data_IF_691379937759
#
_entry.id   IF_691379937759
#
_cell.length_a   1.000
_cell.length_b   1.000
_cell.length_c   1.000
_cell.angle_alpha   90.00
_cell.angle_beta   90.00
_cell.angle_gamma   90.00
#
_symmetry.space_group_name_H-M   'P 1'
#
loop_
_entity.id
_entity.type
_entity.pdbx_description
1 polymer ?
#
# COMPACT_ATOMS: atom_id res chain seq x y z
N UNK A 1 -76.37 -14.78 -16.46
CA UNK A 1 -76.55 -14.79 -15.01
C UNK A 1 -74.61 -15.08 -14.73
N UNK A 2 -73.82 -14.00 -15.12
CA UNK A 2 -73.31 -13.35 -14.66
C UNK A 2 -71.98 -13.87 -13.77
N UNK A 3 -70.97 -13.56 -14.26
CA UNK A 3 -69.74 -13.93 -14.15
C UNK A 3 -68.91 -12.83 -12.78
N UNK A 4 -68.32 -13.21 -11.76
CA UNK A 4 -67.55 -12.67 -11.16
C UNK A 4 -66.13 -13.46 -10.69
N UNK A 5 -65.29 -12.83 -11.70
CA UNK A 5 -63.63 -12.38 -10.98
C UNK A 5 -63.31 -11.43 -10.00
N UNK A 6 -62.91 -11.20 -9.11
CA UNK A 6 -62.30 -10.64 -8.27
C UNK A 6 -61.42 -10.43 -8.41
N UNK A 7 -60.44 -9.74 -8.89
CA UNK A 7 -59.32 -9.09 -9.63
C UNK A 7 -58.42 -9.16 -8.05
N UNK A 8 -57.67 -9.81 -7.85
CA UNK A 8 -56.64 -9.31 -7.03
C UNK A 8 -55.45 -8.13 -7.63
N UNK A 9 -55.18 -6.88 -6.91
CA UNK A 9 -54.28 -5.75 -7.49
C UNK A 9 -53.46 -6.31 -6.50
N UNK A 10 -52.30 -6.84 -7.68
CA UNK A 10 -50.60 -6.86 -7.23
C UNK A 10 -50.32 -5.57 -7.15
N UNK A 11 -50.12 -4.64 -6.67
CA UNK A 11 -49.02 -3.36 -6.13
C UNK A 11 -48.08 -4.29 -6.11
N UNK A 12 -46.90 -4.19 -7.43
CA UNK A 12 -45.54 -4.00 -7.83
C UNK A 12 -44.81 -2.83 -7.40
N UNK A 13 -44.14 -2.83 -6.13
CA UNK A 13 -43.55 -1.41 -5.88
C UNK A 13 -42.51 -1.80 -6.43
N UNK A 14 -42.04 -0.65 -7.69
CA UNK A 14 -40.54 -0.88 -8.39
C UNK A 14 -39.88 0.02 -7.62
N UNK A 15 -39.35 -0.64 -6.73
CA UNK A 15 -37.60 0.13 -6.29
C UNK A 15 -37.23 0.90 -7.53
N UNK A 16 -37.24 2.07 -7.59
CA UNK A 16 -35.94 2.98 -8.50
C UNK A 16 -34.88 2.77 -7.62
N UNK A 17 -34.56 1.58 -8.52
CA UNK A 17 -32.44 1.83 -8.22
C UNK A 17 -32.35 2.43 -9.31
N UNK A 18 -31.69 4.27 -8.67
CA UNK A 18 -31.01 5.16 -9.35
C UNK A 18 -29.70 4.40 -9.27
N UNK A 19 -29.41 4.18 -10.58
CA UNK A 19 -28.11 3.99 -11.10
C UNK A 19 -26.79 5.00 -9.85
N UNK A 20 -26.06 4.56 -9.02
CA UNK A 20 -25.16 5.50 -8.92
C UNK A 20 -24.61 6.64 -9.61
N UNK A 21 -24.45 7.55 -9.10
CA UNK A 21 -24.07 8.81 -9.98
C UNK A 21 -22.71 8.47 -10.66
N UNK A 22 -22.55 8.76 -11.85
CA UNK A 22 -21.31 8.20 -12.58
C UNK A 22 -20.12 8.95 -11.93
N UNK A 23 -19.04 7.98 -11.49
CA UNK A 23 -18.37 7.95 -10.11
C UNK A 23 -17.18 8.37 -11.48
N UNK A 24 -16.30 9.37 -11.22
CA UNK A 24 -15.24 10.44 -11.99
C UNK A 24 -14.03 8.85 -12.30
N UNK A 25 -13.83 8.26 -13.49
CA UNK A 25 -12.82 7.59 -13.75
C UNK A 25 -11.44 8.60 -13.92
N UNK A 26 -10.75 8.50 -12.91
CA UNK A 26 -8.95 8.97 -13.35
C UNK A 26 -8.59 8.68 -13.90
N UNK A 27 -7.44 9.19 -14.95
CA UNK A 27 -6.44 9.06 -15.81
C UNK A 27 -5.22 8.85 -14.96
N UNK A 28 -4.43 8.03 -15.47
CA UNK A 28 -2.91 8.51 -14.51
C UNK A 28 -2.42 9.94 -14.86
N UNK A 29 -2.59 10.54 -16.00
CA UNK A 29 -2.11 12.15 -16.10
C UNK A 29 -2.86 13.07 -15.20
N UNK A 30 -4.30 12.75 -14.84
CA UNK A 30 -5.11 13.32 -13.84
C UNK A 30 -5.13 13.18 -12.39
N UNK A 31 -4.57 12.46 -12.50
CA UNK A 31 -4.22 11.75 -11.04
C UNK A 31 -3.00 11.65 -10.32
N UNK A 32 -1.96 11.88 -11.62
CA UNK A 32 -0.45 12.79 -11.18
C UNK A 32 -0.26 14.01 -11.11
N UNK A 33 -1.29 14.47 -11.32
CA UNK A 33 -1.93 15.93 -11.37
C UNK A 33 -2.10 16.47 -10.21
N UNK A 34 -3.11 16.09 -9.48
CA UNK A 34 -3.67 16.21 -8.22
C UNK A 34 -2.14 16.65 -7.23
N UNK A 35 -1.01 15.99 -7.38
CA UNK A 35 0.17 16.58 -6.32
C UNK A 35 0.66 17.82 -6.55
N UNK A 36 0.26 18.68 -7.38
CA UNK A 36 -0.05 20.40 -7.38
C UNK A 36 -0.50 21.29 -6.46
N UNK A 37 -2.05 20.18 -5.65
CA UNK A 37 -2.81 20.91 -4.52
C UNK A 37 -1.74 20.85 -3.19
N UNK A 38 -0.63 20.00 -3.08
CA UNK A 38 0.29 19.88 -1.87
C UNK A 38 -0.09 18.56 -1.10
N UNK A 39 -1.03 18.04 -1.32
CA UNK A 39 -1.76 16.41 -0.52
C UNK A 39 -1.09 15.39 -1.49
N UNK A 40 -1.09 14.28 -0.82
CA UNK A 40 -0.65 12.98 -1.48
C UNK A 40 -2.15 12.33 -1.23
N UNK A 41 -2.28 11.36 -2.19
CA UNK A 41 -3.36 10.77 -2.33
C UNK A 41 -3.17 9.27 -2.82
N UNK A 42 -4.14 8.49 -2.33
CA UNK A 42 -4.55 7.16 -3.28
C UNK A 42 -5.32 7.02 -4.10
N UNK A 43 -6.02 6.25 -4.91
CA UNK A 43 -7.05 5.83 -5.58
C UNK A 43 -7.83 4.80 -5.32
N UNK A 44 -8.82 4.61 -4.66
CA UNK A 44 -9.06 3.25 -4.17
C UNK A 44 -10.48 3.50 -4.67
N UNK A 45 -11.11 2.31 -5.46
CA UNK A 45 -12.25 2.32 -6.21
C UNK A 45 -12.70 3.22 -6.78
N UNK A 46 -12.03 4.35 -7.50
CA UNK A 46 -12.81 5.72 -8.10
C UNK A 46 -12.29 6.48 -7.27
N UNK A 47 -12.09 6.56 -5.75
CA UNK A 47 -12.36 7.64 -4.99
C UNK A 47 -10.65 7.85 -4.19
N UNK A 48 -10.72 9.59 -4.19
CA UNK A 48 -9.17 9.77 -3.86
C UNK A 48 -9.28 9.60 -2.17
N UNK A 49 -8.03 9.25 -1.88
CA UNK A 49 -7.51 8.76 -0.07
C UNK A 49 -6.88 9.73 -0.12
N UNK A 50 -7.57 10.60 0.76
CA UNK A 50 -6.16 11.87 1.44
C UNK A 50 -5.39 10.86 2.37
N UNK A 51 -3.86 10.98 2.16
CA UNK A 51 -2.77 10.30 2.60
C UNK A 51 -2.38 11.71 3.72
N UNK A 52 -2.48 11.69 4.81
CA UNK A 52 -2.55 12.85 5.49
C UNK A 52 -1.06 12.93 6.13
N UNK A 53 -0.52 14.18 6.79
CA UNK A 53 0.49 14.01 7.06
C UNK A 53 1.10 13.43 8.20
N UNK A 54 2.32 12.82 7.82
CA UNK A 54 3.04 11.81 8.61
C UNK A 54 3.67 12.68 10.20
N UNK A 55 3.68 12.08 11.40
CA UNK A 55 3.90 12.65 12.65
C UNK A 55 5.90 12.17 12.16
N UNK A 56 6.54 12.91 13.06
CA UNK A 56 7.86 13.17 13.06
C UNK A 56 8.29 11.61 13.43
N UNK A 57 7.97 11.11 14.66
CA UNK A 57 7.90 9.22 15.34
C UNK A 57 7.91 8.00 13.03
N UNK A 58 7.13 8.39 12.65
CA UNK A 58 6.54 7.83 11.54
C UNK A 58 7.69 8.44 10.46
N UNK A 59 8.45 9.30 10.39
CA UNK A 59 9.28 10.04 9.37
C UNK A 59 10.77 9.68 10.08
N UNK A 60 10.93 9.60 11.09
CA UNK A 60 12.26 9.10 11.69
C UNK A 60 12.56 7.38 11.13
N UNK A 61 11.59 6.77 11.69
CA UNK A 61 11.63 5.25 11.41
C UNK A 61 11.73 4.89 9.78
N UNK A 62 10.78 6.10 9.06
CA UNK A 62 10.87 5.64 7.89
C UNK A 62 12.57 5.89 6.88
N UNK A 63 13.22 6.88 7.89
CA UNK A 63 14.72 7.59 6.75
C UNK A 63 15.10 5.94 7.17
N UNK A 64 15.78 6.11 8.59
CA UNK A 64 16.32 4.93 8.86
C UNK A 64 15.74 3.63 8.70
N UNK A 65 15.10 3.29 8.21
CA UNK A 65 14.57 1.90 7.13
C UNK A 65 14.94 1.62 5.71
N UNK A 66 14.86 2.80 5.48
CA UNK A 66 15.28 3.37 4.01
C UNK A 66 17.00 3.48 3.52
N UNK A 67 17.43 4.37 4.89
CA UNK A 67 18.63 4.03 4.76
C UNK A 67 19.42 2.66 4.70
N UNK A 68 18.66 2.41 5.25
CA UNK A 68 19.55 0.43 5.33
C UNK A 68 19.30 -0.45 4.49
N UNK A 69 18.08 -0.10 3.88
CA UNK A 69 17.55 -0.60 2.61
C UNK A 69 18.54 -0.24 1.72
N UNK A 70 18.41 1.29 1.35
CA UNK A 70 19.22 1.66 0.07
C UNK A 70 20.76 1.12 0.43
N UNK A 71 21.11 1.39 1.05
CA UNK A 71 22.41 1.15 1.20
C UNK A 71 22.89 -0.65 0.73
N UNK A 72 22.09 -1.66 1.11
CA UNK A 72 21.92 -3.23 0.81
C UNK A 72 21.57 -3.15 -0.33
N UNK A 73 20.40 -2.92 -1.19
CA UNK A 73 19.68 -2.89 -2.36
C UNK A 73 20.90 -2.03 -3.52
N UNK A 74 21.34 -0.65 -3.30
CA UNK A 74 22.53 -0.16 -4.04
C UNK A 74 23.56 -0.80 -4.23
N UNK A 75 24.30 -1.10 -3.32
CA UNK A 75 25.63 -1.89 -2.96
C UNK A 75 25.81 -3.19 -3.63
N UNK A 76 24.20 -4.09 -3.86
CA UNK A 76 24.28 -5.36 -4.16
C UNK A 76 23.49 -5.28 -5.88
N UNK A 77 23.69 -4.05 -6.06
CA UNK A 77 22.35 -3.88 -7.41
C UNK A 77 21.12 -4.93 -7.51
N UNK A 78 20.65 -4.68 -6.61
CA UNK A 78 19.52 -5.74 -6.01
C UNK A 78 18.31 -5.40 -6.83
N UNK A 79 17.84 -3.56 -7.22
CA UNK A 79 17.00 -2.98 -7.82
C UNK A 79 16.79 -1.39 -7.24
N UNK A 80 15.24 -0.44 -7.14
CA UNK A 80 15.23 0.03 -6.78
C UNK A 80 14.40 0.29 -5.57
N UNK A 81 14.41 1.40 -4.80
CA UNK A 81 13.59 2.31 -3.93
C UNK A 81 12.79 3.01 -3.96
N UNK A 82 11.56 3.40 -3.48
CA UNK A 82 10.99 4.42 -4.15
C UNK A 82 10.08 4.88 -2.66
N UNK A 83 9.71 5.87 -2.46
CA UNK A 83 9.39 6.47 -1.46
C UNK A 83 7.56 6.55 -1.28
N UNK A 84 6.79 6.75 0.28
CA UNK A 84 5.79 7.14 0.46
C UNK A 84 5.20 8.00 -0.60
N UNK A 85 5.68 8.94 -1.99
CA UNK A 85 5.57 9.71 -2.88
C UNK A 85 4.72 9.06 -4.08
N UNK A 86 5.69 7.89 -4.66
CA UNK A 86 5.46 7.18 -5.55
C UNK A 86 4.11 5.90 -5.34
N UNK A 87 3.01 6.73 -6.52
CA UNK A 87 2.10 5.37 -6.44
C UNK A 87 2.39 4.34 -6.98
N UNK A 88 1.90 3.19 -6.96
CA UNK A 88 1.83 2.03 -8.01
C UNK A 88 0.76 1.69 -8.59
N UNK A 89 0.42 0.98 -9.72
CA UNK A 89 -1.20 1.29 -10.59
C UNK A 89 -1.40 -0.64 -10.18
N UNK A 90 -2.26 -0.19 -9.53
CA UNK A 90 -3.20 -2.35 -9.75
C UNK A 90 -4.00 -2.08 -10.57
N UNK A 91 -4.04 -4.02 -10.64
CA UNK A 91 -4.95 -4.52 -11.60
C UNK A 91 -6.38 -4.35 -12.23
N UNK A 92 -6.90 -3.36 -10.62
CA UNK A 92 -8.01 -3.30 -10.60
C UNK A 92 -8.15 -1.44 -11.23
N UNK A 93 -7.39 -1.08 -11.49
CA UNK A 93 -7.32 0.26 -11.56
C UNK A 93 -6.58 1.16 -10.35
N UNK A 94 -6.83 0.91 -8.72
CA UNK A 94 -6.23 1.52 -7.50
C UNK A 94 -5.06 2.29 -8.25
N UNK A 95 -4.72 3.03 -7.25
CA UNK A 95 -3.22 3.78 -7.13
C UNK A 95 -3.17 3.68 -5.78
N UNK A 96 -1.91 3.10 -5.26
CA UNK A 96 -1.48 3.16 -3.77
C UNK A 96 0.02 3.14 -3.73
N UNK A 97 -0.23 3.60 -2.66
CA UNK A 97 1.85 4.31 -2.49
C UNK A 97 1.72 4.33 -0.75
N UNK A 98 2.87 3.04 -0.92
CA UNK A 98 3.37 2.50 0.41
C UNK A 98 4.56 3.52 0.52
N UNK A 99 4.80 3.20 2.20
CA UNK A 99 5.77 4.09 3.18
C UNK A 99 6.83 4.02 2.63
N UNK A 100 7.42 2.80 2.12
CA UNK A 100 8.65 2.52 1.45
C UNK A 100 8.49 1.15 0.53
N UNK A 101 8.74 1.29 -0.65
CA UNK A 101 8.86 0.41 -1.62
C UNK A 101 9.64 0.08 -2.15
N UNK A 102 10.27 -1.79 -2.27
CA UNK A 102 11.07 -2.14 -3.16
C UNK A 102 10.56 -2.90 -4.42
N UNK A 103 11.80 -2.59 -5.85
CA UNK A 103 11.24 -3.35 -6.91
C UNK A 103 12.60 -3.63 -7.30
N UNK A 104 12.61 -5.13 -7.55
CA UNK A 104 14.03 -5.76 -7.71
C UNK A 104 14.04 -5.66 -9.66
N UNK A 105 15.27 -5.72 -9.38
CA UNK A 105 15.71 -5.77 -10.99
C UNK A 105 15.54 -6.89 -11.99
N UNK A 106 14.96 -7.40 -11.58
CA UNK A 106 14.33 -9.00 -12.33
C UNK A 106 13.05 -8.05 -12.97
N UNK A 107 11.93 -7.61 -11.93
CA UNK A 107 11.08 -6.79 -12.25
C UNK A 107 10.93 -5.47 -13.46
N UNK A 108 12.58 -5.05 -13.57
CA UNK A 108 12.56 -3.76 -14.63
C UNK A 108 13.53 -3.89 -15.34
N UNK A 109 13.80 -5.72 -15.57
CA UNK A 109 14.38 -5.63 -17.05
C UNK A 109 13.56 -5.21 -18.04
N UNK A 110 14.59 -4.79 -18.84
CA UNK A 110 14.35 -4.15 -20.34
C UNK A 110 14.35 -2.60 -20.50
N UNK A 111 13.93 -2.16 -19.29
CA UNK A 111 14.02 -0.48 -18.83
C UNK A 111 15.08 -0.19 -18.88
N UNK A 112 15.05 1.00 -19.68
CA UNK A 112 16.39 1.86 -19.62
C UNK A 112 16.84 2.85 -18.26
N UNK A 113 15.36 3.58 -17.89
CA UNK A 113 15.07 4.53 -16.90
C UNK A 113 13.66 4.41 -16.53
N UNK A 114 13.56 4.89 -15.58
CA UNK A 114 12.26 4.72 -14.76
C UNK A 114 11.06 5.42 -15.16
N UNK A 115 9.66 5.24 -15.29
CA UNK A 115 8.50 5.69 -15.88
C UNK A 115 8.49 7.33 -14.77
N UNK A 116 7.92 8.47 -16.32
CA UNK A 116 8.10 9.46 -15.14
C UNK A 116 6.60 9.20 -14.30
N UNK A 117 5.63 8.37 -15.04
CA UNK A 117 4.20 7.99 -14.13
C UNK A 117 4.70 6.18 -13.26
N UNK A 118 3.39 5.38 -13.44
CA UNK A 118 3.37 4.55 -12.24
C UNK A 118 3.90 3.53 -13.30
N UNK A 119 4.81 2.63 -11.89
CA UNK A 119 4.92 1.02 -12.44
C UNK A 119 2.89 0.22 -12.27
N UNK A 120 3.70 -0.63 -13.34
CA UNK A 120 2.61 -1.64 -12.88
C UNK A 120 2.59 -2.79 -11.98
N UNK A 121 1.61 -3.25 -10.97
CA UNK A 121 1.69 -4.31 -9.71
C UNK A 121 1.94 -3.36 -8.46
N UNK A 122 2.10 -3.93 -7.90
CA UNK A 122 2.34 -3.85 -6.58
C UNK A 122 3.78 -3.67 -6.60
N UNK A 123 4.89 -3.31 -5.62
CA UNK A 123 5.81 -4.11 -5.54
C UNK A 123 6.82 -5.00 -4.97
N UNK A 124 7.71 -5.39 -4.85
CA UNK A 124 8.45 -6.71 -4.44
C UNK A 124 8.36 -7.23 -3.23
N UNK A 125 8.40 -5.76 -2.07
CA UNK A 125 8.74 -5.33 -1.11
C UNK A 125 7.11 -3.98 -0.71
N UNK A 126 6.48 -3.98 0.11
CA UNK A 126 5.57 -2.87 0.45
C UNK A 126 5.54 -3.16 2.12
N UNK A 127 6.18 -1.61 2.44
CA UNK A 127 6.51 -1.33 3.64
C UNK A 127 5.25 -0.20 3.96
N UNK A 128 4.87 -0.50 4.89
CA UNK A 128 3.82 0.43 5.73
C UNK A 128 4.10 0.60 6.91
N UNK A 129 4.35 2.05 7.69
CA UNK A 129 4.65 2.36 8.78
C UNK A 129 3.66 3.23 9.47
N UNK A 130 2.73 2.45 10.42
CA UNK A 130 1.62 3.10 11.30
C UNK A 130 1.73 4.15 11.36
N UNK A 131 0.70 5.21 11.32
CA UNK A 131 0.56 6.54 11.66
C UNK A 131 -0.62 6.39 12.88
N UNK A 132 -1.15 7.51 13.17
CA UNK A 132 -2.51 7.95 14.22
C UNK A 132 -3.37 7.67 13.23
N UNK A 133 -4.48 6.99 13.12
CA UNK A 133 -5.49 7.17 11.75
C UNK A 133 -5.87 5.51 11.45
N UNK A 134 -4.14 5.03 10.97
CA UNK A 134 -4.77 4.30 10.07
C UNK A 134 -5.76 2.94 10.87
N UNK A 135 -6.39 2.29 10.20
CA UNK A 135 -7.28 1.13 10.83
C UNK A 135 -6.37 -0.38 10.31
N UNK A 136 -7.38 -1.14 10.92
CA UNK A 136 -6.79 -2.75 10.70
C UNK A 136 -7.29 -2.90 9.12
N UNK A 137 -8.65 -2.62 8.77
CA UNK A 137 -9.51 -2.84 7.59
C UNK A 137 -8.55 -2.08 6.85
N UNK A 138 -8.22 -0.76 7.06
CA UNK A 138 -7.61 -0.74 5.81
C UNK A 138 -6.27 -0.80 5.65
N UNK A 139 -5.49 -1.17 6.67
CA UNK A 139 -4.13 -2.25 6.18
C UNK A 139 -4.31 -3.86 5.75
N UNK A 140 -5.55 -4.16 6.40
CA UNK A 140 -5.36 -5.53 5.39
C UNK A 140 -5.96 -5.47 3.75
N UNK A 141 -6.55 -4.92 3.56
CA UNK A 141 -6.95 -4.26 2.20
C UNK A 141 -6.37 -3.80 1.74
N UNK A 142 -5.09 -3.13 1.86
CA UNK A 142 -3.39 -2.70 1.56
C UNK A 142 -2.67 -3.97 0.64
N UNK A 143 -2.76 -5.19 2.12
CA UNK A 143 -1.91 -6.10 1.88
C UNK A 143 -2.79 -6.97 0.94
N UNK A 144 -3.85 -7.15 0.91
CA UNK A 144 -4.86 -8.04 0.14
C UNK A 144 -4.49 -7.60 -1.24
N UNK A 145 -4.57 -5.88 -1.90
CA UNK A 145 -4.24 -5.24 -2.56
C UNK A 145 -2.45 -5.65 -3.33
N UNK A 146 -2.06 -5.30 -2.54
CA UNK A 146 -0.16 -5.76 -2.63
C UNK A 146 0.15 -7.26 -2.97
N UNK A 147 -0.38 -8.67 -2.63
CA UNK A 147 -0.36 -9.82 -2.66
C UNK A 147 -0.84 -9.98 -3.83
N UNK A 148 -1.90 -9.89 -4.03
CA UNK A 148 -3.07 -10.01 -5.46
C UNK A 148 -2.17 -9.36 -6.71
N UNK A 149 -1.29 -8.08 -6.62
CA UNK A 149 -0.56 -7.63 -7.33
C UNK A 149 0.66 -7.49 -7.63
N UNK A 150 1.21 -8.66 -7.12
CA UNK A 150 2.57 -9.15 -7.19
C UNK A 150 3.48 -8.81 -5.94
N UNK A 151 3.29 -8.48 -4.77
CA UNK A 151 4.09 -8.38 -3.85
C UNK A 151 4.35 -9.62 -3.22
N UNK A 152 5.49 -9.93 -2.89
CA UNK A 152 6.11 -10.95 -2.42
C UNK A 152 6.43 -11.29 -0.85
N UNK A 153 6.36 -10.14 -0.27
CA UNK A 153 6.72 -9.36 1.45
C UNK A 153 6.07 -8.25 1.52
N UNK A 154 5.47 -8.00 2.75
CA UNK A 154 4.96 -6.82 2.97
C UNK A 154 5.54 -6.62 4.49
N UNK A 155 5.72 -5.18 5.17
CA UNK A 155 6.11 -4.97 6.26
C UNK A 155 4.71 -4.74 6.94
N UNK A 156 4.56 -4.60 8.17
CA UNK A 156 3.86 -3.46 8.80
C UNK A 156 4.61 -3.08 9.99
N UNK A 157 5.01 -1.68 10.12
CA UNK A 157 5.80 -1.29 11.34
C UNK A 157 4.66 -0.66 11.88
N UNK A 158 5.28 -1.08 13.62
CA UNK A 158 4.27 -0.20 14.58
C UNK A 158 5.43 0.80 15.23
N UNK A 159 5.38 1.65 15.29
CA UNK A 159 6.70 2.40 15.71
C UNK A 159 6.15 2.95 17.37
N UNK A 160 4.74 2.56 17.54
CA UNK A 160 4.65 3.12 18.85
C UNK A 160 4.28 1.63 20.12
N UNK A 161 4.57 0.90 19.39
CA UNK A 161 4.37 -1.11 20.27
C UNK A 161 6.06 -1.00 19.94
N UNK A 162 6.92 -0.80 18.98
CA UNK A 162 8.33 -0.98 18.92
C UNK A 162 8.32 -2.57 18.52
N UNK A 163 7.32 -3.06 17.27
CA UNK A 163 6.97 -4.10 16.28
C UNK A 163 7.08 -4.21 15.45
N UNK A 164 7.13 -5.56 14.17
CA UNK A 164 7.01 -5.35 13.07
C UNK A 164 6.18 -6.76 12.74
N UNK A 165 5.63 -6.53 12.15
CA UNK A 165 4.86 -7.85 11.50
C UNK A 165 5.02 -7.95 10.17
N UNK A 166 5.59 -9.24 9.29
CA UNK A 166 6.00 -9.58 8.66
C UNK A 166 4.75 -10.56 7.48
N UNK A 167 4.62 -10.48 6.50
CA UNK A 167 3.62 -11.02 5.52
C UNK A 167 3.94 -11.50 4.48
N UNK A 168 4.12 -13.20 4.50
CA UNK A 168 3.66 -13.52 2.93
C UNK A 168 2.32 -13.75 2.19
N UNK A 169 1.29 -13.42 2.69
CA UNK A 169 0.30 -13.05 2.35
C UNK A 169 -0.61 -12.68 3.40
N UNK A 170 -1.90 -12.01 2.34
CA UNK A 170 -2.92 -11.38 3.04
C UNK A 170 -3.30 -11.44 4.73
N UNK A 171 -3.38 -13.03 4.26
CA UNK A 171 -4.45 -13.16 5.51
C UNK A 171 -4.12 -12.99 6.70
N UNK A 172 -2.84 -13.42 7.30
CA UNK A 172 -1.99 -13.55 8.88
C UNK A 172 -0.63 -12.85 8.31
N UNK A 173 -0.21 -12.25 9.48
CA UNK A 173 1.54 -12.14 9.80
C UNK A 173 2.21 -13.88 9.90
N UNK A 174 3.37 -13.85 8.80
CA UNK A 174 4.00 -14.93 8.98
C UNK A 174 5.28 -14.99 10.65
N UNK A 175 5.67 -13.42 11.02
CA UNK A 175 6.38 -13.34 11.96
C UNK A 175 5.97 -12.02 12.29
N UNK A 176 5.83 -12.12 13.80
CA UNK A 176 6.52 -10.86 14.77
C UNK A 176 7.22 -10.67 15.06
N UNK A 177 8.37 -9.81 14.29
CA UNK A 177 9.52 -9.08 15.23
C UNK A 177 9.49 -8.09 16.25
N UNK A 178 10.37 -8.28 17.57
CA UNK A 178 10.38 -7.21 18.48
C UNK A 178 11.79 -6.30 18.54
N UNK A 179 11.96 -5.80 19.31
CA UNK A 179 13.59 -5.23 19.73
C UNK A 179 14.48 -6.16 20.02
N UNK A 180 13.92 -7.18 20.32
CA UNK A 180 15.42 -8.53 20.60
C UNK A 180 15.78 -9.26 19.31
N UNK A 181 14.97 -9.05 17.78
CA UNK A 181 14.92 -10.04 16.89
C UNK A 181 15.50 -8.59 15.98
N UNK A 182 15.87 -9.49 14.71
CA UNK A 182 16.46 -8.94 13.66
C UNK A 182 14.93 -8.82 12.34
N UNK A 183 15.01 -7.76 11.64
CA UNK A 183 14.74 -7.67 10.44
C UNK A 183 15.27 -8.30 8.96
N UNK A 184 15.06 -8.87 8.25
CA UNK A 184 15.77 -9.60 7.68
C UNK A 184 14.76 -9.58 5.42
N UNK A 185 15.25 -9.10 5.18
CA UNK A 185 14.94 -9.32 3.51
C UNK A 185 13.95 -10.46 2.89
N UNK A 186 14.62 -11.87 3.74
CA UNK A 186 14.25 -13.25 2.94
C UNK A 186 14.69 -13.50 1.71
N UNK A 187 14.04 -14.03 0.80
CA UNK A 187 14.51 -13.86 -0.61
C UNK A 187 14.40 -12.65 -1.77
N UNK A 188 13.18 -11.65 -1.18
CA UNK A 188 12.64 -10.39 -1.70
C UNK A 188 14.26 -9.31 -1.80
N UNK A 189 14.67 -9.19 -0.82
CA UNK A 189 15.51 -8.28 -0.76
C UNK A 189 17.17 -8.81 0.27
N UNK A 190 18.10 -10.17 -0.76
CA UNK A 190 18.63 -10.82 -0.21
C UNK A 190 20.40 -10.34 0.42
N UNK A 191 20.19 -10.94 1.33
CA UNK A 191 21.61 -9.85 2.15
C UNK A 191 21.02 -8.77 2.88
N UNK A 192 19.85 -8.10 2.96
CA UNK A 192 19.13 -7.55 4.05
C UNK A 192 18.92 -8.08 5.70
N UNK A 193 19.74 -7.16 6.15
CA UNK A 193 19.52 -7.48 7.81
C UNK A 193 19.32 -5.94 8.69
N UNK A 194 18.14 -6.29 9.58
CA UNK A 194 18.72 -4.55 10.42
C UNK A 194 18.12 -5.47 12.18
N UNK A 195 18.57 -5.13 13.01
CA UNK A 195 18.28 -5.38 14.25
C UNK A 195 17.10 -4.54 14.52
N UNK A 196 15.96 -4.70 15.23
CA UNK A 196 14.27 -4.38 15.29
C UNK A 196 15.10 -2.78 16.45
N UNK A 197 15.42 -3.34 17.23
CA UNK A 197 15.92 -2.16 17.81
C UNK A 197 16.46 -0.69 17.26
N UNK A 198 17.37 -1.31 16.47
CA UNK A 198 18.08 -0.04 15.79
C UNK A 198 16.50 0.77 15.14
N UNK A 199 15.54 0.82 15.00
CA UNK A 199 14.55 1.48 14.63
C UNK A 199 13.94 1.90 15.32
N UNK A 200 13.83 2.07 16.43
CA UNK A 200 12.84 2.99 17.59
C UNK A 200 13.83 3.10 18.79
N UNK A 201 15.40 3.35 18.59
CA UNK A 201 16.18 3.49 19.49
C UNK A 201 16.09 5.37 19.92
N UNK A 202 16.16 5.66 21.21
CA UNK A 202 16.12 6.94 21.91
C UNK A 202 17.49 7.85 21.05
N UNK A 203 16.70 9.08 20.82
CA UNK A 203 17.65 9.54 20.46
C UNK A 203 18.85 9.95 21.91
N UNK A 204 20.09 9.89 21.39
CA UNK A 204 21.14 9.77 22.48
C UNK A 204 22.28 10.94 22.16
N UNK A 205 22.44 12.03 21.58
CA UNK A 205 23.04 12.76 21.10
C UNK A 205 23.01 13.78 21.95
#
# INVERSE_FOLDING_TARGET
MSTLVQTLAQNSIEENVENPPDRKVWTDEEFMALSRDGNRYELVNGELIEMGNSGAKHGYVAIILSAALFNCVSTQKLGVLMDSSTAFKMKNGNRRAPDISFVSKERLQGLEDLPDGFLDGAPDLAIEILSPGNTVEEMHAKLVEYFENGARLAWIVHPKEHYILVYRCATEPDRLLKSIDSLDGEDVVPGFSLPVADLFEKLSF
#
